data_IF_605007113283
#
_entry.id   IF_605007113283
#
_cell.length_a   1.000
_cell.length_b   1.000
_cell.length_c   1.000
_cell.angle_alpha   90.00
_cell.angle_beta   90.00
_cell.angle_gamma   90.00
#
_symmetry.space_group_name_H-M   'P 1'
#
loop_
_entity.id
_entity.type
_entity.pdbx_description
1 polymer ?
2 non-polymer ?
3 non-polymer ?
4 non-polymer ?
5 water ?
#
# COMPACT_ATOMS: atom_id res chain seq x y z
N UNK A 10 -2.82 -9.39 24.61
CA UNK A 10 -2.72 -10.85 24.31
C UNK A 10 -1.33 -11.26 23.86
N UNK A 11 -0.48 -11.65 24.81
CA UNK A 11 0.90 -11.99 24.50
C UNK A 11 1.10 -13.49 24.44
N UNK A 12 1.26 -14.01 23.22
CA UNK A 12 1.56 -15.42 22.99
C UNK A 12 2.82 -15.86 23.74
N UNK A 13 2.81 -17.10 24.28
CA UNK A 13 3.97 -17.66 24.97
C UNK A 13 5.22 -17.55 24.11
N UNK A 14 6.31 -17.11 24.72
CA UNK A 14 7.55 -16.89 24.03
C UNK A 14 8.15 -18.24 23.63
N UNK A 15 8.37 -18.47 22.32
CA UNK A 15 8.99 -19.76 21.96
C UNK A 15 10.35 -19.94 22.64
N UNK A 16 10.71 -21.19 22.99
CA UNK A 16 12.00 -21.45 23.64
C UNK A 16 13.24 -20.91 22.92
N UNK A 17 13.22 -20.90 21.59
CA UNK A 17 14.37 -20.44 20.78
C UNK A 17 14.56 -18.91 20.72
N UNK A 18 13.56 -18.16 21.16
CA UNK A 18 13.68 -16.69 21.15
C UNK A 18 14.23 -16.22 22.50
N UNK A 19 15.42 -15.56 22.52
CA UNK A 19 15.98 -15.04 23.77
C UNK A 19 15.22 -13.81 24.27
N UNK A 20 15.16 -13.64 25.59
CA UNK A 20 14.30 -12.60 26.18
C UNK A 20 14.75 -11.19 25.84
N UNK A 21 16.05 -10.98 25.65
CA UNK A 21 16.60 -9.66 25.37
C UNK A 21 16.14 -9.09 24.01
N UNK A 22 15.63 -9.96 23.14
CA UNK A 22 15.11 -9.52 21.85
C UNK A 22 13.62 -9.24 21.86
N UNK A 23 12.98 -9.38 23.01
CA UNK A 23 11.53 -9.18 23.09
C UNK A 23 11.17 -7.71 23.08
N UNK A 24 10.24 -7.34 22.20
CA UNK A 24 9.73 -5.99 22.14
C UNK A 24 8.29 -6.14 21.66
N UNK A 25 7.33 -5.93 22.56
CA UNK A 25 5.95 -6.31 22.29
C UNK A 25 5.23 -5.23 21.47
N UNK A 26 5.69 -5.00 20.25
CA UNK A 26 5.03 -4.03 19.37
C UNK A 26 3.75 -4.65 18.79
N UNK A 27 2.66 -3.90 18.82
CA UNK A 27 1.39 -4.35 18.24
C UNK A 27 1.15 -3.61 16.92
N UNK A 28 1.36 -4.30 15.80
CA UNK A 28 1.22 -3.68 14.46
C UNK A 28 -0.20 -3.22 14.13
N UNK A 29 -1.20 -3.75 14.85
CA UNK A 29 -2.57 -3.35 14.61
C UNK A 29 -3.07 -2.27 15.57
N UNK A 30 -2.38 -2.07 16.68
CA UNK A 30 -2.72 -0.97 17.61
C UNK A 30 -1.50 -0.47 18.36
N UNK A 31 -0.56 0.16 17.64
CA UNK A 31 0.71 0.57 18.26
C UNK A 31 0.48 1.70 19.26
N UNK A 32 1.26 1.74 20.33
CA UNK A 32 1.05 2.82 21.31
C UNK A 32 1.61 4.12 20.75
N UNK A 33 1.11 5.26 21.21
CA UNK A 33 1.48 6.54 20.57
C UNK A 33 0.93 6.70 19.14
N UNK A 34 0.04 5.78 18.73
CA UNK A 34 -0.64 5.89 17.44
C UNK A 34 -1.24 7.29 17.26
N UNK A 35 -1.80 7.84 18.34
CA UNK A 35 -2.38 9.19 18.34
C UNK A 35 -1.41 10.27 17.86
N UNK A 36 -0.11 10.01 17.97
CA UNK A 36 0.94 10.94 17.50
C UNK A 36 1.31 10.81 16.01
N UNK A 37 0.63 9.92 15.27
CA UNK A 37 0.94 9.66 13.87
C UNK A 37 1.36 8.20 13.72
N UNK A 38 0.89 7.51 12.68
CA UNK A 38 1.19 6.07 12.55
C UNK A 38 2.69 5.82 12.23
N UNK A 39 3.27 6.61 11.33
CA UNK A 39 4.71 6.47 11.05
C UNK A 39 5.56 6.71 12.31
N UNK A 40 5.20 7.72 13.09
CA UNK A 40 5.89 7.99 14.36
C UNK A 40 5.70 6.83 15.31
N UNK A 41 4.52 6.21 15.29
CA UNK A 41 4.24 5.08 16.20
C UNK A 41 5.14 3.88 15.87
N UNK A 42 5.34 3.62 14.58
CA UNK A 42 6.21 2.53 14.14
C UNK A 42 7.69 2.86 14.33
N UNK A 43 8.03 4.14 14.27
CA UNK A 43 9.42 4.59 14.38
C UNK A 43 10.04 4.35 15.76
N UNK A 44 9.18 4.06 16.76
CA UNK A 44 9.62 3.61 18.10
C UNK A 44 10.53 2.36 18.03
N UNK A 45 10.41 1.63 16.93
CA UNK A 45 11.19 0.42 16.68
C UNK A 45 12.61 0.77 16.24
N UNK A 46 12.84 2.06 15.96
CA UNK A 46 14.16 2.51 15.57
C UNK A 46 14.85 3.39 16.60
N UNK A 47 14.35 3.43 17.82
CA UNK A 47 15.07 4.13 18.88
C UNK A 47 16.30 3.30 19.27
N UNK A 48 17.31 3.95 19.86
CA UNK A 48 18.67 3.39 19.98
C UNK A 48 18.82 2.08 20.79
N UNK A 49 17.95 1.91 21.79
CA UNK A 49 18.00 0.69 22.60
C UNK A 49 17.11 -0.44 22.07
N UNK A 50 16.70 -0.36 20.81
CA UNK A 50 15.92 -1.43 20.19
C UNK A 50 16.83 -2.12 19.16
N UNK A 51 17.03 -3.44 19.30
CA UNK A 51 17.85 -4.21 18.36
C UNK A 51 17.32 -4.14 16.92
N UNK A 52 18.20 -4.46 15.98
CA UNK A 52 17.88 -4.44 14.55
C UNK A 52 16.76 -5.43 14.20
N UNK A 53 16.67 -6.50 14.99
CA UNK A 53 15.72 -7.57 14.77
C UNK A 53 15.15 -8.00 16.13
N UNK A 54 13.85 -7.82 16.32
CA UNK A 54 13.18 -8.08 17.60
C UNK A 54 12.04 -9.07 17.44
N UNK A 55 11.60 -9.63 18.57
CA UNK A 55 10.43 -10.52 18.59
C UNK A 55 9.32 -9.85 19.37
N UNK A 56 8.14 -9.78 18.78
CA UNK A 56 6.97 -9.38 19.53
C UNK A 56 6.06 -10.57 19.83
N UNK A 57 5.52 -10.59 21.04
CA UNK A 57 4.58 -11.63 21.45
C UNK A 57 3.15 -11.28 21.02
N UNK A 58 2.93 -10.06 20.52
CA UNK A 58 1.62 -9.65 20.03
C UNK A 58 1.25 -10.39 18.75
N UNK A 59 -0.06 -10.48 18.50
CA UNK A 59 -0.61 -11.01 17.24
C UNK A 59 -0.13 -12.41 16.89
N UNK A 60 0.03 -13.26 17.91
CA UNK A 60 0.49 -14.66 17.73
C UNK A 60 1.99 -14.87 17.92
N UNK A 61 2.76 -13.79 17.90
CA UNK A 61 4.21 -13.91 18.01
C UNK A 61 4.91 -13.90 16.66
N UNK A 62 5.82 -12.95 16.47
CA UNK A 62 6.56 -12.87 15.20
C UNK A 62 7.77 -11.95 15.32
N UNK A 63 8.73 -12.15 14.41
CA UNK A 63 9.90 -11.28 14.33
C UNK A 63 9.47 -9.97 13.65
N UNK A 64 10.22 -8.91 13.90
CA UNK A 64 10.13 -7.66 13.14
C UNK A 64 11.56 -7.20 12.83
N UNK A 65 11.88 -7.01 11.55
CA UNK A 65 13.14 -6.37 11.17
C UNK A 65 12.87 -4.86 11.19
N UNK A 66 13.74 -4.13 11.87
CA UNK A 66 13.46 -2.73 12.20
C UNK A 66 14.31 -1.73 11.41
N UNK A 67 15.23 -2.24 10.58
CA UNK A 67 16.20 -1.40 9.88
C UNK A 67 16.21 -1.73 8.40
N UNK A 68 16.33 -0.70 7.57
CA UNK A 68 16.39 -0.84 6.11
C UNK A 68 17.29 -1.98 5.61
N UNK A 69 18.52 -2.06 6.12
CA UNK A 69 19.45 -3.10 5.68
C UNK A 69 18.87 -4.52 5.83
N UNK A 70 18.27 -4.82 6.98
CA UNK A 70 17.68 -6.15 7.20
C UNK A 70 16.42 -6.36 6.36
N UNK A 71 15.58 -5.34 6.27
CA UNK A 71 14.33 -5.41 5.50
C UNK A 71 14.62 -5.73 4.03
N UNK A 72 15.54 -4.97 3.42
CA UNK A 72 15.99 -5.23 2.05
C UNK A 72 16.59 -6.62 1.88
N UNK A 73 17.48 -7.01 2.80
CA UNK A 73 18.16 -8.32 2.71
C UNK A 73 17.18 -9.48 2.70
N UNK A 74 16.22 -9.45 3.63
CA UNK A 74 15.23 -10.50 3.76
C UNK A 74 14.31 -10.56 2.55
N UNK A 75 13.93 -9.40 2.02
CA UNK A 75 13.10 -9.35 0.80
C UNK A 75 13.84 -9.89 -0.42
N UNK A 76 15.18 -9.82 -0.41
CA UNK A 76 15.98 -10.40 -1.51
C UNK A 76 16.08 -11.91 -1.38
N UNK A 77 16.11 -12.40 -0.15
CA UNK A 77 16.35 -13.81 0.14
C UNK A 77 15.03 -14.59 0.23
N UNK A 78 14.37 -14.76 -0.92
CA UNK A 78 13.12 -15.51 -1.01
C UNK A 78 13.26 -16.99 -0.64
N UNK A 79 14.46 -17.54 -0.78
CA UNK A 79 14.71 -18.92 -0.40
C UNK A 79 14.46 -19.19 1.09
N UNK A 80 14.87 -18.27 1.95
CA UNK A 80 14.61 -18.41 3.38
C UNK A 80 13.32 -17.72 3.83
N UNK A 81 12.98 -16.61 3.19
CA UNK A 81 11.86 -15.77 3.60
C UNK A 81 10.79 -15.83 2.52
N UNK A 82 9.83 -16.72 2.74
CA UNK A 82 8.87 -17.13 1.73
C UNK A 82 7.58 -16.30 1.79
N UNK A 83 7.01 -16.02 0.62
CA UNK A 83 5.77 -15.24 0.50
C UNK A 83 4.54 -16.12 0.70
N UNK A 84 4.76 -17.42 0.93
CA UNK A 84 3.66 -18.36 1.07
C UNK A 84 2.70 -17.95 2.17
N UNK A 85 3.22 -17.44 3.29
CA UNK A 85 2.41 -16.90 4.39
C UNK A 85 2.84 -15.45 4.71
N UNK A 86 2.32 -14.47 3.95
CA UNK A 86 2.89 -13.12 3.97
C UNK A 86 2.28 -12.14 4.99
N UNK A 87 1.19 -12.56 5.65
CA UNK A 87 0.48 -11.68 6.60
C UNK A 87 0.47 -12.16 8.03
N UNK A 88 0.51 -11.20 8.95
CA UNK A 88 0.29 -11.44 10.35
C UNK A 88 -1.13 -10.96 10.63
N UNK A 89 -1.94 -11.76 11.34
CA UNK A 89 -1.58 -13.04 11.99
C UNK A 89 -1.56 -14.20 11.01
N UNK A 90 -0.99 -15.30 11.48
CA UNK A 90 -0.71 -16.48 10.67
C UNK A 90 -1.94 -16.98 9.90
N UNK A 91 -3.10 -16.97 10.57
CA UNK A 91 -4.37 -17.47 9.99
C UNK A 91 -4.78 -16.68 8.74
N UNK A 92 -4.58 -15.37 8.77
CA UNK A 92 -4.75 -14.52 7.59
C UNK A 92 -3.71 -14.87 6.51
N UNK A 93 -2.45 -15.00 6.92
CA UNK A 93 -1.36 -15.39 6.00
C UNK A 93 -1.65 -16.72 5.32
N UNK A 94 -2.19 -17.67 6.08
CA UNK A 94 -2.46 -19.03 5.61
C UNK A 94 -3.55 -19.15 4.55
N UNK A 95 -4.62 -18.36 4.72
CA UNK A 95 -5.76 -18.34 3.78
C UNK A 95 -5.46 -17.62 2.46
N UNK A 96 -4.51 -16.68 2.50
CA UNK A 96 -4.28 -15.75 1.39
C UNK A 96 -3.61 -16.43 0.21
N UNK A 97 -4.24 -16.34 -0.95
CA UNK A 97 -3.78 -17.05 -2.14
C UNK A 97 -3.75 -16.19 -3.40
N UNK A 98 -3.72 -14.87 -3.24
CA UNK A 98 -3.62 -13.96 -4.39
C UNK A 98 -2.34 -14.23 -5.17
N UNK A 99 -2.37 -13.96 -6.47
CA UNK A 99 -1.23 -14.13 -7.34
C UNK A 99 -0.81 -12.77 -7.89
N UNK A 100 0.50 -12.46 -7.86
CA UNK A 100 1.60 -13.34 -7.48
C UNK A 100 2.07 -13.23 -6.03
N UNK A 101 1.41 -12.40 -5.22
CA UNK A 101 1.91 -12.10 -3.86
C UNK A 101 2.05 -13.29 -2.89
N UNK A 102 1.34 -14.38 -3.13
CA UNK A 102 1.42 -15.57 -2.26
C UNK A 102 2.41 -16.63 -2.79
N UNK A 103 3.06 -16.34 -3.91
CA UNK A 103 4.02 -17.26 -4.53
C UNK A 103 5.46 -16.81 -4.35
N UNK A 104 6.38 -17.76 -4.41
CA UNK A 104 7.82 -17.46 -4.44
C UNK A 104 8.36 -17.68 -5.85
N UNK A 105 9.47 -16.99 -6.21
CA UNK A 105 10.22 -17.44 -7.39
C UNK A 105 10.61 -18.91 -7.18
N UNK A 106 10.73 -19.70 -8.25
CA UNK A 106 10.65 -19.27 -9.64
C UNK A 106 9.26 -19.34 -10.28
N UNK A 107 8.28 -20.02 -9.68
CA UNK A 107 6.92 -20.02 -10.29
C UNK A 107 6.29 -18.61 -10.36
N UNK A 108 6.60 -17.75 -9.41
CA UNK A 108 6.07 -16.38 -9.38
C UNK A 108 6.41 -15.58 -10.65
N UNK A 109 7.59 -15.85 -11.23
CA UNK A 109 8.16 -15.07 -12.33
C UNK A 109 7.23 -14.85 -13.55
N UNK A 110 6.58 -15.92 -14.00
CA UNK A 110 5.78 -15.83 -15.21
C UNK A 110 4.44 -15.15 -14.96
N UNK A 111 3.88 -15.39 -13.77
CA UNK A 111 2.65 -14.71 -13.37
C UNK A 111 2.90 -13.21 -13.22
N UNK A 112 4.04 -12.84 -12.65
CA UNK A 112 4.41 -11.43 -12.54
C UNK A 112 4.55 -10.78 -13.93
N UNK A 113 5.15 -11.51 -14.86
CA UNK A 113 5.29 -11.05 -16.25
C UNK A 113 3.93 -10.76 -16.87
N UNK A 114 2.96 -11.63 -16.61
CA UNK A 114 1.63 -11.44 -17.19
C UNK A 114 0.90 -10.25 -16.54
N UNK A 115 0.96 -10.18 -15.21
CA UNK A 115 0.38 -9.06 -14.48
C UNK A 115 0.99 -7.75 -14.97
N UNK A 116 2.31 -7.78 -15.24
CA UNK A 116 2.99 -6.57 -15.67
C UNK A 116 2.49 -5.99 -16.99
N UNK A 117 2.07 -6.87 -17.91
CA UNK A 117 1.44 -6.44 -19.16
C UNK A 117 0.24 -5.51 -18.94
N UNK A 118 -0.51 -5.75 -17.86
CA UNK A 118 -1.80 -5.08 -17.68
C UNK A 118 -1.80 -3.88 -16.72
N UNK A 119 -0.69 -3.68 -16.01
CA UNK A 119 -0.54 -2.54 -15.08
C UNK A 119 0.79 -1.83 -15.23
N UNK A 120 1.64 -2.33 -16.14
CA UNK A 120 3.00 -1.83 -16.27
C UNK A 120 3.12 -0.50 -16.98
N UNK A 121 4.35 0.00 -17.05
CA UNK A 121 4.67 1.33 -17.60
C UNK A 121 4.07 1.70 -18.99
N UNK A 122 4.01 0.72 -19.94
CA UNK A 122 3.38 1.07 -21.22
C UNK A 122 1.87 1.39 -21.08
N UNK A 123 1.15 0.57 -20.30
CA UNK A 123 -0.27 0.77 -20.02
C UNK A 123 -0.59 2.13 -19.39
N UNK A 124 0.39 2.68 -18.68
CA UNK A 124 0.20 3.93 -17.95
C UNK A 124 0.06 5.15 -18.89
N UNK A 125 0.33 4.94 -20.18
CA UNK A 125 0.14 6.02 -21.16
C UNK A 125 -1.28 6.12 -21.69
N UNK A 126 -1.88 5.01 -22.12
CA UNK A 126 -3.27 5.06 -22.58
C UNK A 126 -4.29 5.36 -21.46
N UNK A 127 -3.85 5.29 -20.21
CA UNK A 127 -4.70 5.54 -19.03
C UNK A 127 -4.60 6.98 -18.55
N UNK A 128 -3.43 7.58 -18.75
CA UNK A 128 -3.11 8.94 -18.30
C UNK A 128 -4.25 9.93 -18.47
N UNK A 129 -4.92 9.86 -19.64
CA UNK A 129 -5.99 10.78 -20.01
C UNK A 129 -7.25 10.59 -19.18
N UNK A 130 -7.58 9.34 -18.89
CA UNK A 130 -8.72 9.08 -18.02
C UNK A 130 -8.38 9.46 -16.58
N UNK A 131 -7.11 9.30 -16.20
CA UNK A 131 -6.64 9.64 -14.86
C UNK A 131 -6.72 11.15 -14.63
N UNK A 132 -6.13 11.92 -15.55
CA UNK A 132 -6.28 13.36 -15.61
C UNK A 132 -7.75 13.81 -15.57
N UNK A 133 -8.57 13.31 -16.51
CA UNK A 133 -10.00 13.63 -16.56
C UNK A 133 -10.71 13.29 -15.25
N UNK A 134 -10.40 12.12 -14.70
CA UNK A 134 -11.04 11.66 -13.48
C UNK A 134 -10.68 12.57 -12.31
N UNK A 135 -9.41 12.94 -12.22
CA UNK A 135 -8.96 13.77 -11.11
C UNK A 135 -9.62 15.14 -11.19
N UNK A 136 -9.65 15.72 -12.39
CA UNK A 136 -10.26 17.03 -12.64
C UNK A 136 -11.75 17.10 -12.29
N UNK A 137 -12.52 16.12 -12.72
CA UNK A 137 -13.97 16.18 -12.48
C UNK A 137 -14.29 15.96 -10.98
N UNK A 138 -13.57 15.06 -10.33
CA UNK A 138 -13.67 14.91 -8.86
C UNK A 138 -13.36 16.22 -8.11
N UNK A 139 -12.22 16.83 -8.43
CA UNK A 139 -11.81 18.07 -7.80
C UNK A 139 -12.79 19.21 -8.08
N UNK A 140 -13.21 19.34 -9.34
CA UNK A 140 -14.16 20.38 -9.72
C UNK A 140 -15.50 20.23 -9.04
N UNK A 141 -15.91 19.00 -8.75
CA UNK A 141 -17.18 18.77 -8.02
C UNK A 141 -17.12 19.25 -6.56
N UNK A 142 -15.93 19.22 -5.97
CA UNK A 142 -15.74 19.62 -4.57
C UNK A 142 -15.38 21.11 -4.41
N UNK A 143 -14.70 21.65 -5.41
CA UNK A 143 -14.08 22.98 -5.34
C UNK A 143 -15.01 24.09 -4.82
N UNK A 144 -16.24 24.21 -5.38
CA UNK A 144 -17.11 25.28 -4.89
C UNK A 144 -17.70 25.08 -3.47
N UNK A 145 -17.70 23.85 -2.94
CA UNK A 145 -18.23 23.58 -1.58
C UNK A 145 -17.46 24.27 -0.44
N UNK A 146 -16.15 24.51 -0.63
CA UNK A 146 -15.31 25.05 0.44
C UNK A 146 -14.92 24.09 1.54
N UNK A 147 -15.33 22.83 1.40
CA UNK A 147 -15.00 21.74 2.33
C UNK A 147 -15.15 20.38 1.63
N UNK A 148 -14.45 19.37 2.16
CA UNK A 148 -14.73 17.95 1.85
C UNK A 148 -14.17 17.09 2.97
N UNK A 149 -14.55 15.81 2.98
CA UNK A 149 -13.70 14.78 3.63
C UNK A 149 -12.88 14.12 2.53
N UNK A 150 -11.61 14.50 2.44
CA UNK A 150 -10.77 14.14 1.31
C UNK A 150 -10.69 12.63 1.13
N UNK A 151 -10.59 11.92 2.25
CA UNK A 151 -10.51 10.46 2.20
C UNK A 151 -11.75 9.90 1.51
N UNK A 152 -12.93 10.33 1.95
CA UNK A 152 -14.20 9.83 1.42
C UNK A 152 -14.55 10.34 0.01
N UNK A 153 -14.28 11.62 -0.25
CA UNK A 153 -14.83 12.34 -1.41
C UNK A 153 -13.92 12.36 -2.63
N UNK A 154 -12.62 12.16 -2.40
CA UNK A 154 -11.66 12.08 -3.48
C UNK A 154 -10.84 10.79 -3.42
N UNK A 155 -10.21 10.51 -2.28
CA UNK A 155 -9.25 9.39 -2.19
C UNK A 155 -9.85 8.02 -2.51
N UNK A 156 -11.05 7.77 -1.98
CA UNK A 156 -11.75 6.50 -2.20
C UNK A 156 -12.25 6.30 -3.65
N UNK A 157 -13.02 7.27 -4.21
CA UNK A 157 -13.54 7.05 -5.56
C UNK A 157 -12.48 6.96 -6.64
N UNK A 158 -11.36 7.64 -6.45
CA UNK A 158 -10.33 7.82 -7.48
C UNK A 158 -9.70 6.51 -8.02
N UNK A 159 -9.04 5.71 -7.15
CA UNK A 159 -8.40 4.47 -7.67
C UNK A 159 -9.36 3.36 -8.15
N UNK A 160 -10.51 3.21 -7.50
CA UNK A 160 -11.50 2.22 -7.95
C UNK A 160 -12.01 2.58 -9.36
N UNK A 161 -12.24 3.88 -9.61
CA UNK A 161 -12.68 4.30 -10.94
C UNK A 161 -11.62 4.07 -12.00
N UNK A 162 -10.36 4.27 -11.63
CA UNK A 162 -9.26 3.97 -12.55
C UNK A 162 -9.21 2.46 -12.82
N UNK A 163 -9.31 1.64 -11.77
CA UNK A 163 -9.32 0.19 -11.96
C UNK A 163 -10.41 -0.32 -12.90
N UNK A 164 -11.60 0.27 -12.80
CA UNK A 164 -12.73 -0.08 -13.68
C UNK A 164 -12.43 0.15 -15.15
N UNK A 165 -11.67 1.22 -15.42
CA UNK A 165 -11.27 1.56 -16.79
C UNK A 165 -10.12 0.71 -17.34
N UNK A 166 -9.23 0.31 -16.43
CA UNK A 166 -8.18 -0.66 -16.71
C UNK A 166 -8.81 -2.04 -17.01
N UNK A 167 -9.69 -2.48 -16.13
CA UNK A 167 -10.29 -3.82 -16.23
C UNK A 167 -11.52 -3.89 -17.13
N UNK A 168 -11.88 -2.77 -17.76
CA UNK A 168 -13.07 -2.68 -18.61
C UNK A 168 -14.33 -3.21 -17.94
N UNK A 169 -14.55 -2.81 -16.69
CA UNK A 169 -15.75 -3.17 -15.96
C UNK A 169 -16.70 -1.95 -15.90
N UNK A 170 -18.01 -2.18 -15.68
CA UNK A 170 -18.95 -1.04 -15.74
C UNK A 170 -19.10 -0.29 -14.40
N UNK A 171 -19.19 1.05 -14.51
CA UNK A 171 -19.36 1.96 -13.38
C UNK A 171 -20.41 1.55 -12.36
N UNK A 172 -21.56 1.07 -12.82
CA UNK A 172 -22.62 0.64 -11.89
C UNK A 172 -22.14 -0.41 -10.90
N UNK A 173 -21.07 -1.12 -11.23
CA UNK A 173 -20.52 -2.15 -10.37
C UNK A 173 -19.66 -1.59 -9.24
N UNK A 174 -19.29 -0.31 -9.36
CA UNK A 174 -18.40 0.33 -8.39
C UNK A 174 -18.88 0.16 -6.94
N UNK A 175 -20.14 0.58 -6.64
CA UNK A 175 -20.59 0.41 -5.25
C UNK A 175 -20.53 -1.04 -4.76
N UNK A 176 -21.00 -2.00 -5.56
CA UNK A 176 -20.93 -3.41 -5.13
C UNK A 176 -19.48 -3.82 -4.86
N UNK A 177 -18.59 -3.52 -5.81
CA UNK A 177 -17.17 -3.89 -5.70
C UNK A 177 -16.50 -3.26 -4.49
N UNK A 178 -16.78 -1.98 -4.27
CA UNK A 178 -16.35 -1.22 -3.10
C UNK A 178 -16.81 -1.85 -1.80
N UNK A 179 -18.08 -2.29 -1.76
CA UNK A 179 -18.58 -3.01 -0.59
C UNK A 179 -17.78 -4.30 -0.36
N UNK A 180 -17.53 -5.05 -1.44
CA UNK A 180 -16.77 -6.30 -1.34
C UNK A 180 -15.34 -6.07 -0.86
N UNK A 181 -14.64 -5.10 -1.45
CA UNK A 181 -13.25 -4.87 -1.06
C UNK A 181 -13.09 -4.35 0.35
N UNK A 182 -13.95 -3.40 0.77
CA UNK A 182 -13.94 -2.90 2.15
C UNK A 182 -14.19 -4.01 3.16
N UNK A 183 -15.05 -4.95 2.80
CA UNK A 183 -15.37 -6.08 3.69
C UNK A 183 -14.12 -6.91 3.95
N UNK A 184 -13.22 -6.89 2.97
CA UNK A 184 -11.97 -7.62 3.04
C UNK A 184 -10.86 -6.89 3.82
N UNK A 185 -10.74 -5.58 3.62
CA UNK A 185 -9.58 -4.82 4.10
C UNK A 185 -9.88 -3.92 5.29
N UNK A 186 -11.16 -3.72 5.56
CA UNK A 186 -11.62 -2.97 6.72
C UNK A 186 -12.47 -3.92 7.58
N UNK A 187 -11.81 -4.82 8.34
CA UNK A 187 -12.59 -5.80 9.09
C UNK A 187 -13.15 -5.20 10.38
N UNK A 188 -14.46 -5.35 10.57
CA UNK A 188 -15.10 -5.03 11.84
C UNK A 188 -15.17 -6.31 12.69
N UNK A 189 -14.52 -7.37 12.19
CA UNK A 189 -14.50 -8.68 12.84
C UNK A 189 -15.73 -9.52 12.58
N UNK A 190 -16.58 -9.06 11.66
CA UNK A 190 -17.84 -9.74 11.36
C UNK A 190 -17.65 -11.02 10.56
N UNK A 191 -16.54 -11.13 9.84
CA UNK A 191 -16.21 -12.34 9.09
C UNK A 191 -14.70 -12.55 8.99
N UNK A 192 -14.26 -13.80 8.85
CA UNK A 192 -12.82 -14.11 8.72
C UNK A 192 -12.28 -13.59 7.39
N UNK A 193 -10.95 -13.46 7.31
CA UNK A 193 -10.28 -13.05 6.08
C UNK A 193 -10.69 -13.93 4.89
N UNK A 194 -10.62 -15.25 5.11
CA UNK A 194 -11.03 -16.27 4.13
C UNK A 194 -12.49 -16.07 3.67
N UNK A 195 -13.36 -15.75 4.62
CA UNK A 195 -14.78 -15.51 4.34
C UNK A 195 -14.96 -14.30 3.40
N UNK A 196 -14.33 -13.19 3.74
CA UNK A 196 -14.38 -11.97 2.93
C UNK A 196 -13.84 -12.19 1.51
N UNK A 197 -12.72 -12.92 1.43
CA UNK A 197 -12.05 -13.23 0.18
C UNK A 197 -12.93 -14.05 -0.77
N UNK A 198 -13.67 -15.02 -0.23
CA UNK A 198 -14.59 -15.85 -1.02
C UNK A 198 -15.71 -15.00 -1.63
N UNK A 199 -16.32 -14.16 -0.78
CA UNK A 199 -17.30 -13.18 -1.22
C UNK A 199 -16.78 -12.38 -2.43
N UNK A 200 -15.56 -11.87 -2.32
CA UNK A 200 -14.91 -11.16 -3.44
C UNK A 200 -14.75 -12.03 -4.69
N UNK A 201 -14.19 -13.24 -4.54
CA UNK A 201 -13.97 -14.16 -5.67
C UNK A 201 -15.28 -14.48 -6.38
N UNK A 202 -16.34 -14.60 -5.58
CA UNK A 202 -17.68 -14.89 -6.06
C UNK A 202 -18.19 -13.92 -7.12
N UNK A 203 -17.91 -12.62 -6.95
CA UNK A 203 -18.14 -11.62 -8.00
C UNK A 203 -17.31 -11.88 -9.24
N UNK A 204 -16.02 -12.17 -9.02
CA UNK A 204 -15.07 -12.32 -10.12
C UNK A 204 -15.23 -13.61 -10.94
N UNK A 205 -15.63 -14.70 -10.29
CA UNK A 205 -15.71 -16.02 -10.96
C UNK A 205 -16.47 -15.99 -12.32
N UNK A 206 -17.73 -15.50 -12.33
CA UNK A 206 -18.50 -15.45 -13.59
C UNK A 206 -17.91 -14.54 -14.66
N UNK A 207 -17.31 -13.44 -14.23
CA UNK A 207 -16.74 -12.46 -15.17
C UNK A 207 -15.57 -13.07 -15.96
N UNK A 208 -14.74 -13.85 -15.26
CA UNK A 208 -13.65 -14.59 -15.90
C UNK A 208 -14.21 -15.68 -16.84
N UNK A 209 -15.20 -16.43 -16.35
CA UNK A 209 -15.89 -17.42 -17.19
C UNK A 209 -16.33 -16.79 -18.51
N UNK A 210 -17.01 -15.65 -18.39
CA UNK A 210 -17.51 -14.87 -19.53
C UNK A 210 -16.41 -14.48 -20.52
N UNK A 211 -15.25 -14.11 -19.98
CA UNK A 211 -14.20 -13.49 -20.78
C UNK A 211 -13.17 -14.51 -21.26
N UNK A 212 -13.29 -15.74 -20.76
CA UNK A 212 -12.54 -16.87 -21.33
C UNK A 212 -13.24 -17.38 -22.59
N UNK A 213 -14.57 -17.42 -22.57
CA UNK A 213 -15.35 -17.82 -23.75
C UNK A 213 -15.45 -16.67 -24.75
N UNK A 214 -15.75 -15.46 -24.26
CA UNK A 214 -15.80 -14.26 -25.10
C UNK A 214 -14.80 -13.20 -24.61
N UNK A 215 -13.54 -13.27 -25.10
CA UNK A 215 -12.52 -12.32 -24.63
C UNK A 215 -12.59 -10.97 -25.35
N UNK A 216 -12.31 -9.90 -24.61
CA UNK A 216 -12.18 -8.55 -25.17
C UNK A 216 -10.73 -8.10 -25.21
N UNK A 217 -10.47 -6.93 -24.65
CA UNK A 217 -9.13 -6.32 -24.62
C UNK A 217 -8.83 -5.68 -23.24
N UNK A 218 -9.74 -5.85 -22.29
CA UNK A 218 -9.56 -5.37 -20.93
C UNK A 218 -8.53 -6.22 -20.17
N UNK A 219 -8.04 -5.69 -19.05
CA UNK A 219 -7.06 -6.38 -18.21
C UNK A 219 -7.48 -7.79 -17.79
N UNK A 220 -8.76 -7.96 -17.43
CA UNK A 220 -9.30 -9.24 -16.99
C UNK A 220 -9.26 -10.26 -18.13
N UNK A 221 -9.57 -9.80 -19.33
CA UNK A 221 -9.50 -10.65 -20.51
C UNK A 221 -8.08 -11.10 -20.83
N UNK A 222 -7.11 -10.19 -20.72
CA UNK A 222 -5.70 -10.55 -20.90
C UNK A 222 -5.22 -11.59 -19.87
N UNK A 223 -5.45 -11.31 -18.60
CA UNK A 223 -5.12 -12.24 -17.54
C UNK A 223 -5.76 -13.62 -17.76
N UNK A 224 -7.09 -13.66 -17.88
CA UNK A 224 -7.82 -14.93 -17.92
C UNK A 224 -7.50 -15.82 -19.14
N UNK A 225 -6.92 -15.21 -20.18
CA UNK A 225 -6.56 -15.94 -21.39
C UNK A 225 -5.04 -16.03 -21.61
N UNK A 226 -4.28 -15.72 -20.58
CA UNK A 226 -2.81 -15.63 -20.69
C UNK A 226 -2.12 -16.97 -20.68
N UNK A 227 -0.85 -16.95 -21.08
CA UNK A 227 0.01 -18.13 -21.00
C UNK A 227 1.07 -17.97 -19.92
N UNK A 228 1.13 -18.93 -19.02
CA UNK A 228 2.16 -18.95 -17.98
C UNK A 228 2.90 -20.29 -17.98
N UNK A 229 4.20 -20.26 -17.65
CA UNK A 229 4.98 -21.48 -17.39
C UNK A 229 4.69 -22.62 -18.39
N UNK A 230 4.52 -22.27 -19.66
CA UNK A 230 4.22 -23.22 -20.72
C UNK A 230 2.79 -23.19 -21.25
N UNK A 231 1.84 -23.43 -20.35
CA UNK A 231 0.44 -23.73 -20.71
C UNK A 231 -0.52 -22.55 -20.41
N UNK A 232 -1.80 -22.67 -20.81
CA UNK A 232 -2.75 -21.57 -20.54
C UNK A 232 -3.12 -21.46 -19.07
N UNK A 233 -3.28 -20.22 -18.61
CA UNK A 233 -3.68 -19.93 -17.23
C UNK A 233 -5.05 -20.57 -16.93
N UNK A 234 -5.21 -21.09 -15.72
CA UNK A 234 -6.47 -21.68 -15.30
C UNK A 234 -7.43 -20.61 -14.80
N UNK A 235 -8.71 -20.94 -14.72
CA UNK A 235 -9.71 -19.99 -14.22
C UNK A 235 -9.43 -19.62 -12.76
N UNK A 236 -8.95 -20.61 -11.99
CA UNK A 236 -8.54 -20.41 -10.60
C UNK A 236 -7.37 -19.43 -10.50
N UNK A 237 -6.38 -19.58 -11.37
CA UNK A 237 -5.21 -18.73 -11.36
C UNK A 237 -5.60 -17.30 -11.77
N UNK A 238 -6.44 -17.21 -12.80
CA UNK A 238 -6.93 -15.93 -13.31
C UNK A 238 -7.73 -15.16 -12.25
N UNK A 239 -8.57 -15.86 -11.49
CA UNK A 239 -9.33 -15.22 -10.41
C UNK A 239 -8.38 -14.68 -9.32
N UNK A 240 -7.40 -15.48 -8.94
CA UNK A 240 -6.44 -15.12 -7.90
C UNK A 240 -5.57 -13.93 -8.30
N UNK A 241 -5.32 -13.78 -9.60
CA UNK A 241 -4.59 -12.63 -10.15
C UNK A 241 -5.46 -11.34 -10.19
N UNK A 242 -6.69 -11.48 -10.68
CA UNK A 242 -7.59 -10.33 -10.80
C UNK A 242 -8.02 -9.79 -9.44
N UNK A 243 -8.14 -10.68 -8.47
CA UNK A 243 -8.38 -10.29 -7.08
C UNK A 243 -7.33 -9.34 -6.56
N UNK A 244 -6.06 -9.66 -6.81
CA UNK A 244 -4.94 -8.81 -6.39
C UNK A 244 -4.80 -7.52 -7.22
N UNK A 245 -5.00 -7.61 -8.52
CA UNK A 245 -4.99 -6.41 -9.37
C UNK A 245 -6.05 -5.41 -8.93
N UNK A 246 -7.16 -5.92 -8.41
CA UNK A 246 -8.23 -5.09 -7.87
C UNK A 246 -7.76 -4.39 -6.58
N UNK A 247 -7.48 -5.19 -5.55
CA UNK A 247 -7.24 -4.66 -4.22
C UNK A 247 -5.89 -3.97 -4.03
N UNK A 248 -4.89 -4.38 -4.82
CA UNK A 248 -3.52 -3.89 -4.65
C UNK A 248 -3.39 -2.40 -4.76
N UNK A 249 -4.19 -1.81 -5.65
CA UNK A 249 -4.20 -0.38 -5.91
C UNK A 249 -5.25 0.47 -5.20
N UNK A 250 -6.02 -0.10 -4.28
CA UNK A 250 -7.08 0.65 -3.60
C UNK A 250 -6.63 1.28 -2.29
N UNK A 251 -6.56 0.50 -1.21
CA UNK A 251 -6.22 1.04 0.09
C UNK A 251 -4.86 1.72 0.11
N UNK A 252 -3.88 1.15 -0.56
CA UNK A 252 -2.56 1.77 -0.71
C UNK A 252 -2.67 3.19 -1.25
N UNK A 253 -3.38 3.38 -2.36
CA UNK A 253 -3.48 4.71 -2.97
C UNK A 253 -4.38 5.63 -2.14
N UNK A 254 -5.51 5.11 -1.66
CA UNK A 254 -6.42 5.88 -0.83
C UNK A 254 -5.69 6.47 0.39
N UNK A 255 -4.97 5.61 1.10
CA UNK A 255 -4.36 6.00 2.36
C UNK A 255 -3.14 6.86 2.11
N UNK A 256 -2.40 6.56 1.04
CA UNK A 256 -1.21 7.37 0.76
C UNK A 256 -1.55 8.80 0.39
N UNK A 257 -2.51 8.98 -0.51
CA UNK A 257 -2.98 10.30 -0.88
C UNK A 257 -3.48 11.03 0.37
N UNK A 258 -4.17 10.32 1.25
CA UNK A 258 -4.65 10.92 2.49
C UNK A 258 -3.52 11.46 3.37
N UNK A 259 -2.47 10.66 3.56
CA UNK A 259 -1.31 11.09 4.35
C UNK A 259 -0.70 12.35 3.72
N UNK A 260 -0.57 12.30 2.39
CA UNK A 260 0.02 13.40 1.61
C UNK A 260 -0.79 14.67 1.78
N UNK A 261 -2.10 14.56 1.63
CA UNK A 261 -2.96 15.73 1.73
C UNK A 261 -3.05 16.28 3.14
N UNK A 262 -3.01 15.40 4.15
CA UNK A 262 -2.94 15.81 5.54
C UNK A 262 -1.67 16.65 5.78
N UNK A 263 -0.55 16.16 5.28
CA UNK A 263 0.70 16.92 5.34
C UNK A 263 0.62 18.28 4.68
N UNK A 264 0.17 18.35 3.43
CA UNK A 264 0.09 19.64 2.72
C UNK A 264 -0.89 20.62 3.38
N UNK A 265 -1.96 20.10 3.96
CA UNK A 265 -2.94 20.93 4.66
C UNK A 265 -2.34 21.54 5.93
N UNK A 266 -1.41 20.82 6.54
CA UNK A 266 -0.73 21.30 7.74
C UNK A 266 0.57 22.02 7.40
N UNK A 267 0.87 22.15 6.12
CA UNK A 267 2.15 22.74 5.73
C UNK A 267 2.05 23.74 4.59
N UNK A 268 1.63 24.98 4.91
CA UNK A 268 1.48 26.04 3.92
C UNK A 268 2.76 26.33 3.13
N UNK A 269 3.93 26.12 3.75
CA UNK A 269 5.21 26.42 3.12
C UNK A 269 5.57 25.38 2.08
N UNK A 270 5.17 24.13 2.33
CA UNK A 270 5.38 23.06 1.36
C UNK A 270 4.38 23.18 0.23
N UNK A 271 3.16 23.57 0.56
CA UNK A 271 2.13 23.87 -0.45
C UNK A 271 2.63 24.93 -1.41
N UNK A 272 3.07 26.05 -0.84
CA UNK A 272 3.52 27.19 -1.61
C UNK A 272 4.75 26.85 -2.46
N UNK A 273 5.61 25.99 -1.93
CA UNK A 273 6.80 25.54 -2.67
C UNK A 273 6.37 24.88 -3.99
N UNK A 274 5.34 24.05 -3.91
CA UNK A 274 4.83 23.30 -5.06
C UNK A 274 3.97 24.17 -5.98
N UNK A 275 3.30 25.18 -5.41
CA UNK A 275 2.55 26.18 -6.18
C UNK A 275 3.52 27.07 -6.97
N UNK A 276 4.54 27.59 -6.31
CA UNK A 276 5.54 28.43 -6.97
C UNK A 276 6.42 27.66 -7.96
N UNK A 277 6.69 26.38 -7.66
CA UNK A 277 7.55 25.55 -8.51
C UNK A 277 6.96 24.17 -8.82
N UNK A 278 5.99 24.11 -9.77
CA UNK A 278 5.30 22.86 -10.11
C UNK A 278 6.22 21.75 -10.61
N UNK A 279 7.37 22.12 -11.17
CA UNK A 279 8.33 21.13 -11.69
C UNK A 279 8.91 20.24 -10.58
N UNK A 280 8.82 20.70 -9.34
CA UNK A 280 9.27 19.93 -8.18
C UNK A 280 8.27 18.87 -7.69
N UNK A 281 7.08 18.83 -8.29
CA UNK A 281 6.05 17.87 -7.84
C UNK A 281 6.50 16.39 -7.94
N UNK A 282 7.04 15.94 -9.10
CA UNK A 282 7.53 14.54 -9.13
C UNK A 282 8.53 14.20 -8.00
N UNK A 283 9.45 15.12 -7.69
CA UNK A 283 10.41 14.91 -6.59
C UNK A 283 9.75 14.91 -5.22
N UNK A 284 8.78 15.83 -5.04
CA UNK A 284 8.00 15.90 -3.81
C UNK A 284 7.15 14.63 -3.59
N UNK A 285 6.61 14.09 -4.68
CA UNK A 285 5.91 12.79 -4.67
C UNK A 285 6.85 11.73 -4.07
N UNK A 286 8.10 11.72 -4.54
CA UNK A 286 9.06 10.72 -4.11
C UNK A 286 9.38 10.83 -2.63
N UNK A 287 9.52 12.06 -2.15
CA UNK A 287 9.84 12.32 -0.76
C UNK A 287 8.64 12.05 0.15
N UNK A 288 7.43 12.32 -0.33
CA UNK A 288 6.23 11.94 0.41
C UNK A 288 6.07 10.42 0.53
N UNK A 289 6.35 9.72 -0.57
CA UNK A 289 6.38 8.25 -0.61
C UNK A 289 7.29 7.67 0.46
N UNK A 290 8.45 8.30 0.67
CA UNK A 290 9.37 7.90 1.73
C UNK A 290 8.79 8.20 3.11
N UNK A 291 8.45 9.47 3.35
CA UNK A 291 7.98 9.95 4.65
C UNK A 291 6.68 9.28 5.14
N UNK A 292 5.73 9.08 4.23
CA UNK A 292 4.42 8.55 4.60
C UNK A 292 4.20 7.17 4.01
N UNK A 293 5.29 6.43 3.93
CA UNK A 293 5.30 5.02 3.57
C UNK A 293 4.31 4.32 4.51
N UNK A 294 3.60 3.30 4.02
CA UNK A 294 2.45 2.79 4.75
C UNK A 294 2.20 1.27 4.73
N UNK A 295 3.01 0.51 4.00
CA UNK A 295 2.76 -0.95 3.92
C UNK A 295 3.66 -1.72 4.89
N UNK A 296 3.10 -2.77 5.51
CA UNK A 296 3.91 -3.71 6.27
C UNK A 296 3.42 -5.15 6.14
N UNK A 297 3.96 -5.89 5.17
CA UNK A 297 3.70 -7.31 5.20
C UNK A 297 4.99 -8.04 5.55
N UNK A 298 5.05 -9.33 5.26
CA UNK A 298 6.20 -10.10 5.71
C UNK A 298 6.33 -11.43 5.05
N UNK A 299 7.08 -12.31 5.72
CA UNK A 299 7.48 -13.58 5.16
C UNK A 299 7.42 -14.67 6.25
N UNK A 300 7.52 -15.92 5.81
CA UNK A 300 7.62 -17.08 6.69
C UNK A 300 8.94 -17.81 6.42
N UNK A 301 9.63 -18.21 7.49
CA UNK A 301 10.89 -18.97 7.38
C UNK A 301 10.67 -20.35 6.77
N UNK A 302 11.39 -20.65 5.69
CA UNK A 302 11.29 -21.94 5.00
C UNK A 302 12.13 -23.03 5.70
N UNK A 303 13.10 -22.60 6.52
CA UNK A 303 13.99 -23.51 7.24
C UNK A 303 14.54 -22.79 8.48
N UNK A 304 15.24 -23.53 9.36
CA UNK A 304 16.01 -22.89 10.44
C UNK A 304 17.09 -22.05 9.77
N UNK A 305 17.36 -20.85 10.31
CA UNK A 305 18.30 -19.95 9.65
C UNK A 305 18.80 -18.89 10.61
N UNK A 306 20.12 -18.70 10.65
CA UNK A 306 20.70 -17.62 11.42
C UNK A 306 20.79 -16.37 10.55
N UNK A 307 20.13 -15.30 10.99
CA UNK A 307 20.06 -14.05 10.26
C UNK A 307 20.58 -12.94 11.16
N UNK A 308 21.69 -12.30 10.76
CA UNK A 308 22.33 -11.26 11.58
C UNK A 308 22.45 -11.63 13.07
N UNK A 309 23.02 -12.80 13.34
CA UNK A 309 23.25 -13.27 14.70
C UNK A 309 22.04 -13.84 15.41
N UNK A 310 20.87 -13.82 14.76
CA UNK A 310 19.64 -14.26 15.42
C UNK A 310 19.19 -15.61 14.84
N UNK A 311 18.94 -16.58 15.71
CA UNK A 311 18.46 -17.90 15.30
C UNK A 311 16.96 -17.85 14.99
N UNK A 312 16.61 -18.01 13.72
CA UNK A 312 15.22 -18.09 13.28
C UNK A 312 14.88 -19.56 13.02
N UNK A 313 13.63 -19.91 13.30
CA UNK A 313 13.16 -21.29 13.22
C UNK A 313 12.20 -21.45 12.04
N UNK A 314 12.27 -22.59 11.34
CA UNK A 314 11.32 -22.88 10.27
C UNK A 314 9.90 -22.60 10.75
N UNK A 315 9.10 -21.96 9.90
CA UNK A 315 7.73 -21.61 10.26
C UNK A 315 7.54 -20.30 11.02
N UNK A 316 8.62 -19.72 11.56
CA UNK A 316 8.54 -18.39 12.21
C UNK A 316 8.07 -17.40 11.18
N UNK A 317 7.22 -16.47 11.58
CA UNK A 317 6.83 -15.35 10.73
C UNK A 317 7.73 -14.18 11.07
N UNK A 318 8.05 -13.38 10.06
CA UNK A 318 8.83 -12.17 10.25
C UNK A 318 8.13 -11.02 9.51
N UNK A 319 7.78 -9.99 10.26
CA UNK A 319 7.30 -8.74 9.68
C UNK A 319 8.49 -7.95 9.14
N UNK A 320 8.39 -7.55 7.87
CA UNK A 320 9.44 -6.80 7.17
C UNK A 320 8.84 -5.49 6.66
N UNK A 321 8.70 -4.49 7.55
CA UNK A 321 7.84 -3.35 7.20
C UNK A 321 8.44 -2.46 6.08
N UNK A 322 7.85 -2.50 4.89
CA UNK A 322 8.27 -1.65 3.80
C UNK A 322 8.37 -0.18 4.27
N UNK A 323 7.46 0.20 5.18
CA UNK A 323 7.40 1.54 5.77
C UNK A 323 8.72 1.99 6.39
N UNK A 324 9.38 1.07 7.12
CA UNK A 324 10.45 1.45 8.02
C UNK A 324 11.78 1.81 7.35
N UNK A 325 12.03 1.27 6.15
CA UNK A 325 13.31 1.45 5.48
C UNK A 325 13.65 2.93 5.24
N UNK A 326 12.69 3.70 4.71
CA UNK A 326 12.91 5.12 4.41
C UNK A 326 12.88 5.99 5.64
N UNK A 327 12.26 5.50 6.71
CA UNK A 327 12.27 6.23 7.97
C UNK A 327 13.55 5.97 8.77
N UNK A 328 14.36 5.01 8.32
CA UNK A 328 15.61 4.63 8.97
C UNK A 328 16.62 5.79 8.85
N UNK A 329 17.00 6.38 9.98
CA UNK A 329 17.96 7.51 9.98
C UNK A 329 19.34 7.08 9.49
N UNK A 330 19.61 5.79 9.51
CA UNK A 330 20.82 5.23 8.88
C UNK A 330 20.81 5.26 7.35
N UNK A 331 19.66 5.53 6.74
CA UNK A 331 19.66 5.74 5.28
C UNK A 331 19.06 7.06 4.76
N UNK A 332 18.33 7.76 5.62
CA UNK A 332 17.92 9.14 5.33
C UNK A 332 18.10 9.98 6.58
N UNK A 333 19.03 10.92 6.51
CA UNK A 333 19.28 11.90 7.58
C UNK A 333 17.99 12.64 7.89
N UNK A 334 17.79 12.93 9.17
CA UNK A 334 16.58 13.58 9.68
C UNK A 334 15.29 13.02 9.02
N UNK A 335 15.03 11.72 9.23
CA UNK A 335 13.99 11.01 8.44
C UNK A 335 12.55 11.53 8.59
N UNK A 336 12.20 12.08 9.76
CA UNK A 336 10.82 12.59 9.99
C UNK A 336 10.52 13.94 9.36
N UNK A 337 11.55 14.56 8.81
CA UNK A 337 11.43 15.85 8.17
C UNK A 337 11.21 15.65 6.68
N UNK A 338 10.23 16.36 6.12
CA UNK A 338 9.99 16.35 4.68
C UNK A 338 10.82 17.42 3.96
N UNK A 339 11.72 16.98 3.10
CA UNK A 339 12.55 17.89 2.31
C UNK A 339 12.41 17.58 0.85
N UNK A 340 11.65 18.40 0.13
CA UNK A 340 11.44 18.19 -1.28
C UNK A 340 12.74 18.30 -2.07
N UNK A 341 13.74 18.92 -1.45
CA UNK A 341 15.09 19.02 -2.04
C UNK A 341 16.03 17.98 -1.41
N UNK A 342 15.47 16.88 -0.91
CA UNK A 342 16.28 15.78 -0.41
C UNK A 342 16.99 15.13 -1.58
N UNK A 343 18.31 14.93 -1.49
CA UNK A 343 19.09 14.58 -2.70
C UNK A 343 19.21 13.10 -3.04
N UNK A 344 19.20 12.27 -2.01
CA UNK A 344 19.20 10.82 -2.17
C UNK A 344 18.04 10.25 -1.37
N UNK A 345 16.90 10.09 -2.03
CA UNK A 345 15.68 9.65 -1.33
C UNK A 345 15.65 8.13 -1.42
N UNK A 346 15.99 7.45 -0.34
CA UNK A 346 15.92 6.01 -0.33
C UNK A 346 14.72 5.50 0.48
N UNK A 347 13.99 4.55 -0.09
CA UNK A 347 12.84 3.94 0.57
C UNK A 347 12.57 2.59 -0.04
N UNK A 348 11.78 1.76 0.65
CA UNK A 348 11.22 0.55 0.04
C UNK A 348 9.70 0.62 0.06
N UNK A 349 9.14 1.78 -0.27
CA UNK A 349 7.70 1.97 -0.13
C UNK A 349 6.90 1.05 -1.04
N UNK A 350 7.45 0.73 -2.21
CA UNK A 350 6.81 -0.19 -3.15
C UNK A 350 7.32 -1.62 -3.01
N UNK A 351 8.02 -1.88 -1.91
CA UNK A 351 8.57 -3.21 -1.66
C UNK A 351 10.00 -3.30 -2.13
N UNK A 352 10.48 -4.53 -2.27
CA UNK A 352 11.87 -4.77 -2.63
C UNK A 352 12.04 -6.23 -3.00
N UNK A 353 12.88 -6.50 -3.99
CA UNK A 353 13.12 -7.86 -4.46
C UNK A 353 12.09 -8.31 -5.47
N UNK A 354 11.85 -9.61 -5.51
CA UNK A 354 11.09 -10.18 -6.61
C UNK A 354 9.62 -9.71 -6.69
N UNK A 355 9.04 -9.27 -5.56
CA UNK A 355 7.65 -8.77 -5.55
C UNK A 355 7.47 -7.26 -5.63
N UNK A 356 8.55 -6.52 -5.94
CA UNK A 356 8.48 -5.05 -6.08
C UNK A 356 7.20 -4.62 -6.80
N UNK A 357 6.46 -3.70 -6.19
CA UNK A 357 5.13 -3.32 -6.70
C UNK A 357 5.11 -3.22 -8.23
N UNK A 358 4.20 -3.95 -8.85
CA UNK A 358 4.02 -3.83 -10.29
C UNK A 358 3.22 -2.57 -10.67
N UNK A 359 2.45 -2.04 -9.72
CA UNK A 359 1.65 -0.83 -9.99
C UNK A 359 2.30 0.48 -9.59
N UNK A 360 3.61 0.45 -9.33
CA UNK A 360 4.33 1.59 -8.78
C UNK A 360 4.32 2.77 -9.74
N UNK A 361 4.32 2.47 -11.04
CA UNK A 361 4.31 3.51 -12.06
C UNK A 361 2.92 4.13 -12.19
N UNK A 362 1.86 3.30 -12.17
CA UNK A 362 0.48 3.78 -12.10
C UNK A 362 0.24 4.59 -10.82
N UNK A 363 0.73 4.06 -9.69
CA UNK A 363 0.65 4.76 -8.42
C UNK A 363 1.27 6.16 -8.49
N UNK A 364 2.49 6.27 -8.99
CA UNK A 364 3.08 7.61 -9.12
C UNK A 364 2.28 8.55 -10.01
N UNK A 365 1.72 8.06 -11.12
CA UNK A 365 0.88 8.94 -11.94
C UNK A 365 -0.34 9.41 -11.17
N UNK A 366 -1.01 8.50 -10.46
CA UNK A 366 -2.17 8.88 -9.65
C UNK A 366 -1.83 9.94 -8.59
N UNK A 367 -0.67 9.81 -7.96
CA UNK A 367 -0.22 10.76 -6.94
C UNK A 367 0.13 12.12 -7.57
N UNK A 368 0.94 12.08 -8.63
CA UNK A 368 1.42 13.30 -9.28
C UNK A 368 0.29 14.11 -9.92
N UNK A 369 -0.56 13.42 -10.68
CA UNK A 369 -1.79 14.02 -11.25
C UNK A 369 -2.65 14.66 -10.18
N UNK A 370 -2.90 13.95 -9.08
CA UNK A 370 -3.67 14.47 -7.96
C UNK A 370 -3.10 15.77 -7.38
N UNK A 371 -1.81 15.75 -7.04
CA UNK A 371 -1.14 16.92 -6.50
C UNK A 371 -1.15 18.06 -7.49
N UNK A 372 -0.89 17.78 -8.77
CA UNK A 372 -0.85 18.83 -9.80
C UNK A 372 -2.22 19.49 -9.96
N UNK A 373 -3.25 18.65 -10.04
CA UNK A 373 -4.59 19.14 -10.30
C UNK A 373 -5.25 19.76 -9.09
N UNK A 374 -4.93 19.28 -7.90
CA UNK A 374 -5.49 19.86 -6.68
C UNK A 374 -4.87 21.23 -6.37
N UNK A 375 -3.56 21.34 -6.52
CA UNK A 375 -2.87 22.58 -6.19
C UNK A 375 -3.18 23.72 -7.15
N UNK A 376 -3.53 23.34 -8.38
CA UNK A 376 -3.93 24.26 -9.44
C UNK A 376 -5.35 24.81 -9.24
N UNK A 377 -6.25 23.97 -8.73
CA UNK A 377 -7.64 24.37 -8.52
C UNK A 377 -7.90 24.87 -7.10
N UNK A 378 -7.20 24.30 -6.12
CA UNK A 378 -7.42 24.59 -4.71
C UNK A 378 -6.05 24.73 -4.02
N UNK A 379 -5.32 25.83 -4.30
CA UNK A 379 -3.97 26.04 -3.77
C UNK A 379 -3.91 26.19 -2.25
N UNK A 380 -4.94 26.78 -1.67
CA UNK A 380 -4.95 27.03 -0.26
C UNK A 380 -6.09 26.31 0.45
N UNK A 381 -5.73 25.32 1.26
CA UNK A 381 -6.67 24.56 2.07
C UNK A 381 -6.06 24.27 3.45
N UNK A 382 -6.91 23.92 4.40
CA UNK A 382 -6.50 23.64 5.78
C UNK A 382 -7.26 22.44 6.33
N UNK A 383 -6.72 21.83 7.38
CA UNK A 383 -7.49 20.88 8.19
C UNK A 383 -8.64 21.66 8.82
N UNK A 384 -9.85 21.09 8.81
CA UNK A 384 -11.01 21.72 9.46
C UNK A 384 -10.65 22.12 10.88
N UNK A 385 -11.11 23.31 11.33
CA UNK A 385 -10.81 23.72 12.70
C UNK A 385 -11.38 22.77 13.75
N UNK A 386 -10.56 22.44 14.74
CA UNK A 386 -10.99 21.58 15.85
C UNK A 386 -10.93 20.09 15.56
N UNK A 387 -10.61 19.73 14.31
CA UNK A 387 -10.51 18.32 13.91
C UNK A 387 -9.17 17.74 14.34
N UNK A 388 -9.20 16.55 14.92
CA UNK A 388 -7.99 15.81 15.23
C UNK A 388 -7.94 14.63 14.24
N UNK A 389 -6.97 14.64 13.33
CA UNK A 389 -6.85 13.58 12.31
C UNK A 389 -6.42 12.24 12.94
N UNK A 390 -7.23 11.20 12.74
CA UNK A 390 -6.96 9.90 13.33
C UNK A 390 -6.36 8.93 12.33
N UNK A 391 -5.30 8.25 12.74
CA UNK A 391 -4.67 7.24 11.87
C UNK A 391 -5.07 5.83 12.26
N UNK A 392 -4.87 4.87 11.36
CA UNK A 392 -5.08 3.47 11.66
C UNK A 392 -3.83 2.72 11.23
N UNK A 393 -3.55 1.62 11.92
CA UNK A 393 -2.33 0.86 11.68
C UNK A 393 -2.64 -0.58 11.32
N UNK A 394 -1.87 -1.12 10.39
CA UNK A 394 -1.99 -2.53 10.02
C UNK A 394 -1.05 -2.91 8.88
N UNK A 395 -1.52 -3.77 7.99
CA UNK A 395 -0.76 -4.19 6.81
C UNK A 395 -0.65 -3.01 5.85
N UNK A 396 -1.74 -2.26 5.74
CA UNK A 396 -1.71 -0.99 5.03
C UNK A 396 -2.23 0.05 6.01
N UNK A 397 -1.31 0.85 6.58
CA UNK A 397 -1.70 1.91 7.51
C UNK A 397 -2.43 3.05 6.80
N UNK A 398 -3.18 3.88 7.54
CA UNK A 398 -3.99 4.89 6.88
C UNK A 398 -4.58 5.99 7.72
N UNK A 399 -5.53 6.71 7.12
CA UNK A 399 -6.14 7.88 7.73
C UNK A 399 -7.64 7.61 7.83
N UNK A 400 -8.19 7.69 9.04
CA UNK A 400 -9.63 7.40 9.23
C UNK A 400 -10.52 8.38 8.45
N UNK A 401 -10.16 9.66 8.47
CA UNK A 401 -10.93 10.71 7.76
C UNK A 401 -10.09 11.96 7.63
N UNK A 402 -10.36 12.76 6.61
CA UNK A 402 -9.57 13.97 6.38
C UNK A 402 -10.46 15.19 6.05
N UNK A 403 -11.04 15.82 7.09
CA UNK A 403 -11.85 17.01 6.84
C UNK A 403 -10.97 18.22 6.48
N UNK A 404 -11.18 18.74 5.28
CA UNK A 404 -10.45 19.88 4.77
C UNK A 404 -11.43 21.05 4.56
N UNK A 405 -10.92 22.27 4.62
CA UNK A 405 -11.72 23.46 4.38
C UNK A 405 -10.91 24.44 3.53
N UNK A 406 -11.61 25.23 2.72
CA UNK A 406 -10.96 26.29 1.97
C UNK A 406 -11.96 27.37 1.64
N UNK A 407 -11.46 28.54 1.28
CA UNK A 407 -12.31 29.62 0.80
C UNK A 407 -12.46 29.44 -0.71
N UNK A 408 -13.70 29.23 -1.19
CA UNK A 408 -13.90 29.04 -2.63
C UNK A 408 -13.44 30.23 -3.48
N UNK A 409 -13.38 31.42 -2.89
CA UNK A 409 -12.92 32.62 -3.61
C UNK A 409 -11.43 32.57 -3.95
N UNK A 410 -10.68 31.75 -3.23
CA UNK A 410 -9.26 31.51 -3.53
C UNK A 410 -9.03 30.37 -4.53
N UNK A 411 -10.12 29.84 -5.10
CA UNK A 411 -10.03 28.70 -6.01
C UNK A 411 -10.27 29.14 -7.46
N UNK A 412 -9.94 28.29 -8.43
CA UNK A 412 -10.33 28.58 -9.81
C UNK A 412 -10.81 27.36 -10.57
N UNK A 413 -11.99 27.48 -11.21
CA UNK A 413 -12.49 26.45 -12.13
C UNK A 413 -11.57 26.38 -13.34
N UNK A 414 -11.16 25.17 -13.71
CA UNK A 414 -10.12 24.95 -14.73
C UNK A 414 -10.49 23.81 -15.70
#
# INVERSE_FOLDING_TARGET
TTETIQSNANLAPLPPHVPEHLVFDFDMYNPSNLSAGVQEAWAVLQESNVPDLVWTRCNGGHWIATRGQLIREAYEDYRHFSSECPFIPREAGEAYDFIPTSMDPPEQRQFRALANQVVGMPVVDKLENRIQELACSLIESLRPQGQCNFTEDYAEPFPIRIFMLLAGLPEEDIPHLKYLTDQMTRPDGSMTFAEAKEALYDYLIPIIEQRRQKPGTDAISIVANGQVNGRPITSDEAKRMCGLLLVGGLDTVVNFLSFSMEFLAKSPEHRQELIERPERIPAACEELLRRFSLVADGRILTSDYEFHGVQLKKGDQILLPQMLSGLDERENAAPMHVDFSRQKVSHTTFGHGSHLCLGQHLARREIIVTLKEWLTRIPDFSIAPGAQIQHKSGIVSGVQALPLVWDPATTKAV
#
